data_IF_301540036635
#
_entry.id   IF_301540036635
#
_cell.length_a   1.000
_cell.length_b   1.000
_cell.length_c   1.000
_cell.angle_alpha   90.00
_cell.angle_beta   90.00
_cell.angle_gamma   90.00
#
_symmetry.space_group_name_H-M   'P 1'
#
loop_
_entity.id
_entity.type
_entity.pdbx_description
1 polymer ?
#
# COMPACT_ATOMS: atom_id res chain seq x y z
N UNK A 1 2.62 -11.42 3.78
CA UNK A 1 2.40 -9.95 3.29
C UNK A 1 3.47 -9.52 3.34
N UNK A 2 4.51 -8.62 2.25
CA UNK A 2 5.36 -8.24 1.83
C UNK A 2 5.60 -6.48 2.03
N UNK A 3 6.38 -6.16 2.82
CA UNK A 3 6.67 -4.39 3.48
C UNK A 3 5.49 -4.15 4.24
N UNK A 4 5.34 -4.94 5.14
CA UNK A 4 3.99 -4.78 6.27
C UNK A 4 4.66 -4.62 7.14
N UNK A 5 4.83 -3.81 8.28
CA UNK A 5 5.68 -3.91 9.14
C UNK A 5 4.38 -3.72 10.38
N UNK A 6 3.17 -3.43 9.81
CA UNK A 6 2.09 -3.10 10.83
C UNK A 6 1.62 -4.38 11.00
N UNK A 7 1.28 -5.17 10.20
CA UNK A 7 0.47 -6.39 10.27
C UNK A 7 -0.86 -6.60 10.10
N UNK A 8 -1.15 -5.66 9.57
CA UNK A 8 -2.66 -4.77 9.38
C UNK A 8 -3.56 -6.34 8.32
N UNK A 9 -2.94 -6.43 7.62
CA UNK A 9 -3.56 -7.52 6.77
C UNK A 9 -3.29 -9.13 7.37
N UNK A 10 -1.90 -9.32 7.32
CA UNK A 10 -1.86 -10.56 8.48
C UNK A 10 -2.12 -10.55 9.69
N UNK A 11 -2.89 -10.20 10.23
CA UNK A 11 -3.94 -9.82 11.41
C UNK A 11 -5.14 -10.74 10.70
N UNK A 12 -5.73 -9.98 10.08
CA UNK A 12 -6.94 -9.83 9.20
C UNK A 12 -6.95 -11.88 8.31
N UNK A 13 -5.92 -12.12 7.74
CA UNK A 13 -5.96 -12.98 7.26
C UNK A 13 -6.07 -14.33 8.79
N UNK A 14 -4.73 -14.37 9.65
CA UNK A 14 -4.95 -14.84 10.78
C UNK A 14 -6.00 -15.07 11.13
N UNK A 15 -7.26 -14.51 11.43
CA UNK A 15 -8.22 -14.33 12.18
C UNK A 15 -9.08 -15.26 11.46
N UNK A 16 -9.12 -15.23 9.81
CA UNK A 16 -9.45 -16.03 9.41
C UNK A 16 -9.47 -17.73 9.18
N UNK A 17 -8.21 -17.62 9.64
CA UNK A 17 -7.61 -19.23 10.23
C UNK A 17 -6.44 -19.11 9.19
N UNK A 18 -6.27 -18.81 8.64
CA UNK A 18 -5.06 -18.97 7.34
C UNK A 18 -3.66 -18.98 8.26
N UNK A 19 -2.89 -19.62 7.26
CA UNK A 19 -1.36 -19.40 7.93
C UNK A 19 -0.62 -18.26 7.22
N UNK A 20 -0.50 -17.03 7.99
CA UNK A 20 -0.17 -15.48 7.25
C UNK A 20 0.89 -15.00 8.14
N UNK A 21 2.20 -14.97 7.27
CA UNK A 21 3.36 -14.22 7.76
C UNK A 21 3.33 -12.64 6.85
N UNK A 22 3.81 -11.28 8.39
CA UNK A 22 4.42 -10.54 7.63
C UNK A 22 5.97 -10.19 7.29
N UNK A 23 6.48 -9.56 6.38
CA UNK A 23 7.41 -9.62 5.89
C UNK A 23 8.20 -7.88 5.75
N UNK A 24 9.24 -7.15 6.63
CA UNK A 24 9.79 -6.24 6.39
C UNK A 24 10.66 -5.85 7.24
N UNK A 25 11.69 -5.11 6.74
CA UNK A 25 13.16 -4.46 7.65
C UNK A 25 12.83 -4.44 8.70
N UNK A 26 12.08 -3.48 8.70
CA UNK A 26 11.92 -2.93 10.08
C UNK A 26 11.19 -3.98 10.90
N UNK A 27 11.48 -3.84 12.42
CA UNK A 27 10.39 -5.39 13.27
C UNK A 27 8.60 -4.70 13.08
N UNK A 28 8.47 -5.65 13.44
CA UNK A 28 6.47 -5.45 13.40
C UNK A 28 6.36 -4.35 14.19
N UNK A 29 5.22 -3.93 14.15
CA UNK A 29 4.21 -2.90 15.27
C UNK A 29 2.67 -3.57 15.23
N UNK A 30 2.24 -4.37 14.60
CA UNK A 30 1.09 -5.15 14.78
C UNK A 30 1.12 -5.70 15.91
N UNK A 31 2.29 -6.35 16.72
CA UNK A 31 2.24 -6.80 18.21
C UNK A 31 2.14 -8.20 17.91
N UNK A 32 2.27 -8.87 16.78
CA UNK A 32 2.77 -10.10 16.39
C UNK A 32 3.88 -10.80 16.06
N UNK A 33 5.34 -10.61 16.73
CA UNK A 33 6.70 -10.49 16.17
C UNK A 33 6.92 -12.04 15.92
N UNK A 34 5.74 -13.58 16.38
CA UNK A 34 5.80 -14.56 16.00
C UNK A 34 5.20 -14.74 13.99
N UNK A 35 4.34 -13.60 13.99
CA UNK A 35 4.15 -13.98 12.57
C UNK A 35 5.17 -12.83 11.54
N UNK A 36 5.99 -12.43 12.33
CA UNK A 36 6.75 -11.55 11.92
C UNK A 36 7.98 -11.96 10.93
N UNK A 37 8.84 -11.82 9.31
CA UNK A 37 10.06 -12.02 9.00
C UNK A 37 10.44 -10.92 8.79
N UNK A 38 11.35 -10.52 9.81
CA UNK A 38 12.23 -9.36 9.54
C UNK A 38 13.42 -9.79 8.60
N UNK A 39 13.42 -9.26 7.08
CA UNK A 39 14.34 -9.49 6.22
C UNK A 39 13.60 -8.46 5.03
N UNK A 40 14.66 -8.63 4.07
CA UNK A 40 14.57 -7.97 2.47
C UNK A 40 13.31 -8.83 2.20
N UNK A 41 12.42 -8.44 1.34
CA UNK A 41 11.28 -9.01 1.16
C UNK A 41 11.05 -9.63 -0.23
N UNK A 42 12.68 -9.29 -0.90
CA UNK A 42 12.87 -9.86 -2.30
C UNK A 42 13.68 -11.40 -1.96
N UNK A 43 13.92 -11.56 -0.53
CA UNK A 43 14.26 -12.96 -0.34
C UNK A 43 12.84 -13.90 -0.39
N UNK A 44 12.11 -13.40 0.08
CA UNK A 44 10.73 -14.28 0.11
C UNK A 44 10.02 -14.50 -1.25
N UNK A 45 10.44 -13.98 -2.15
CA UNK A 45 9.94 -14.04 -3.13
C UNK A 45 10.87 -15.75 -4.21
N UNK A 46 11.85 -15.46 -3.40
CA UNK A 46 12.28 -17.20 -3.86
C UNK A 46 11.49 -18.54 -3.27
N UNK A 47 10.46 -18.21 -2.39
CA UNK A 47 9.99 -18.98 -2.20
C UNK A 47 8.72 -19.23 -2.52
N UNK A 48 7.92 -20.45 -2.19
CA UNK A 48 6.52 -20.80 -2.88
C UNK A 48 5.48 -19.71 -2.04
N UNK A 49 4.83 -19.47 -2.56
CA UNK A 49 3.27 -18.70 -1.76
C UNK A 49 2.02 -18.89 -2.44
N UNK A 50 0.94 -18.94 -2.02
CA UNK A 50 -0.20 -19.40 -2.40
C UNK A 50 -0.76 -17.57 -2.94
N UNK A 51 -0.51 -16.67 -2.11
CA UNK A 51 -0.65 -15.24 -2.31
C UNK A 51 0.16 -14.84 -1.87
N UNK A 52 0.88 -13.40 -2.61
CA UNK A 52 1.54 -12.58 -2.06
C UNK A 52 0.70 -11.62 -2.24
N UNK A 53 0.73 -10.41 -1.01
CA UNK A 53 -0.04 -9.39 -1.10
C UNK A 53 1.33 -8.20 -0.60
N UNK A 54 1.54 -7.31 -1.22
CA UNK A 54 3.17 -6.75 -1.59
C UNK A 54 2.53 -4.59 -1.34
N UNK A 55 3.20 -4.13 -0.33
CA UNK A 55 3.13 -2.73 0.63
C UNK A 55 4.17 -2.03 0.05
N UNK A 56 5.29 -1.98 -1.29
CA UNK A 56 6.56 -1.73 -1.82
C UNK A 56 6.51 -0.23 -1.14
N UNK A 57 7.67 0.92 -0.60
CA UNK A 57 7.59 1.81 -0.33
C UNK A 57 7.34 2.76 -1.54
N UNK A 58 6.40 3.88 -1.22
CA UNK A 58 5.84 4.78 -2.37
C UNK A 58 7.06 6.22 -2.49
N UNK A 59 7.58 6.21 -1.44
CA UNK A 59 8.51 7.21 -1.45
C UNK A 59 8.95 8.02 -2.83
N UNK A 60 9.85 7.38 -3.28
CA UNK A 60 9.80 8.17 -4.82
C UNK A 60 9.12 7.82 -6.07
N UNK A 61 8.21 7.02 -5.79
CA UNK A 61 7.26 6.50 -7.06
C UNK A 61 5.76 7.46 -7.04
N UNK A 62 5.29 7.78 -5.95
CA UNK A 62 4.16 9.00 -6.00
C UNK A 62 4.01 9.54 -6.54
N UNK A 63 2.91 9.90 -7.69
CA UNK A 63 2.92 11.47 -7.65
C UNK A 63 2.81 12.67 -7.13
N UNK A 64 2.32 12.89 -5.73
CA UNK A 64 2.82 13.77 -4.57
C UNK A 64 4.28 14.00 -4.55
N UNK A 65 5.16 13.30 -5.09
CA UNK A 65 6.71 13.87 -5.35
C UNK A 65 7.21 14.58 -6.74
N UNK A 66 6.30 14.52 -7.56
CA UNK A 66 6.77 15.17 -8.89
C UNK A 66 7.22 16.42 -9.07
N UNK A 67 6.91 17.49 -7.68
CA UNK A 67 7.32 18.51 -7.26
C UNK A 67 8.53 18.60 -6.82
N UNK A 68 9.41 17.15 -6.50
CA UNK A 68 11.02 17.47 -6.35
C UNK A 68 11.65 16.81 -7.07
N UNK A 69 11.09 15.81 -8.06
CA UNK A 69 11.42 15.11 -9.70
C UNK A 69 12.21 16.50 -10.41
N UNK A 70 10.66 17.07 -10.97
CA UNK A 70 10.65 18.09 -11.97
C UNK A 70 10.77 19.21 -11.80
N UNK A 71 11.28 20.44 -12.83
CA UNK A 71 11.12 22.00 -12.65
C UNK A 71 9.70 22.12 -13.35
N UNK A 72 9.61 23.52 -13.61
CA UNK A 72 8.49 24.22 -14.09
C UNK A 72 8.40 23.71 -15.50
N UNK A 73 9.12 23.65 -15.67
CA UNK A 73 9.43 23.36 -17.83
C UNK A 73 8.84 21.43 -17.82
N UNK A 74 8.92 20.86 -16.82
CA UNK A 74 8.80 19.60 -16.84
C UNK A 74 10.11 18.08 -16.85
N UNK A 75 11.29 19.13 -17.19
CA UNK A 75 12.34 18.10 -17.10
C UNK A 75 12.74 18.06 -15.89
N UNK A 76 13.67 16.64 -15.68
CA UNK A 76 14.36 16.19 -14.37
C UNK A 76 15.25 17.15 -13.94
N UNK A 77 15.04 18.06 -13.05
CA UNK A 77 15.67 18.86 -11.96
C UNK A 77 16.80 17.64 -10.84
N UNK A 78 15.98 16.83 -10.49
CA UNK A 78 17.11 16.24 -9.34
C UNK A 78 17.26 14.46 -9.70
N UNK A 79 18.73 14.26 -10.18
CA UNK A 79 18.86 13.03 -10.95
C UNK A 79 19.05 12.15 -9.83
N UNK A 80 19.72 12.41 -8.83
CA UNK A 80 19.54 11.61 -7.43
C UNK A 80 18.36 10.54 -7.32
N UNK A 81 17.48 11.94 -7.28
CA UNK A 81 15.75 11.31 -7.12
C UNK A 81 15.81 10.70 -8.18
N UNK A 82 15.48 10.57 -9.22
CA UNK A 82 15.31 9.82 -10.41
C UNK A 82 15.66 8.58 -10.37
N UNK A 83 17.10 8.13 -9.86
CA UNK A 83 17.67 7.05 -10.07
C UNK A 83 17.57 6.08 -8.69
N UNK A 84 16.98 6.94 -7.81
CA UNK A 84 16.28 6.13 -6.73
C UNK A 84 14.73 5.46 -7.27
N UNK A 85 14.35 6.42 -7.58
CA UNK A 85 12.42 6.21 -8.63
C UNK A 85 12.49 5.35 -9.28
N UNK A 86 13.99 5.01 -9.95
CA UNK A 86 14.43 3.65 -11.01
C UNK A 86 14.11 1.88 -10.09
N UNK A 87 15.03 2.07 -9.16
CA UNK A 87 15.35 1.46 -7.98
C UNK A 87 14.31 1.11 -7.57
N UNK A 88 12.88 2.15 -7.21
CA UNK A 88 12.00 1.70 -6.33
C UNK A 88 10.93 0.91 -7.49
N UNK A 89 11.25 1.37 -8.60
CA UNK A 89 10.28 1.03 -9.75
C UNK A 89 10.67 -0.57 -9.84
N UNK A 90 12.14 -0.81 -10.15
CA UNK A 90 12.38 -2.23 -10.50
C UNK A 90 12.19 -3.20 -9.32
N UNK A 91 12.05 -2.82 -7.74
CA UNK A 91 11.54 -3.17 -6.52
C UNK A 91 10.09 -3.60 -6.79
N UNK A 92 8.95 -2.25 -7.16
CA UNK A 92 8.00 -2.76 -6.99
C UNK A 92 7.45 -3.68 -8.38
N UNK A 93 8.56 -4.26 -9.79
CA UNK A 93 8.21 -5.03 -10.47
C UNK A 93 8.00 -5.87 -9.74
N UNK A 94 9.09 -6.72 -9.57
CA UNK A 94 9.79 -7.54 -8.47
C UNK A 94 8.31 -8.38 -7.98
N UNK A 95 7.58 -7.84 -7.12
CA UNK A 95 6.63 -7.89 -6.56
C UNK A 95 5.27 -8.57 -7.62
N UNK A 96 5.35 -7.81 -8.87
CA UNK A 96 4.27 -8.16 -10.28
C UNK A 96 4.67 -9.56 -10.69
N UNK A 97 5.76 -9.96 -11.11
CA UNK A 97 6.65 -10.71 -11.46
C UNK A 97 6.88 -12.12 -10.81
N UNK A 98 6.51 -12.16 -9.51
CA UNK A 98 6.86 -13.38 -8.52
C UNK A 98 5.84 -14.22 -9.21
N UNK A 99 6.86 -15.55 -9.12
CA UNK A 99 6.04 -16.89 -9.44
C UNK A 99 5.48 -17.06 -7.85
N UNK A 100 4.39 -16.22 -8.40
CA UNK A 100 2.84 -16.72 -7.21
C UNK A 100 1.53 -16.83 -7.81
N UNK A 101 0.88 -18.07 -7.43
CA UNK A 101 -0.19 -18.22 -8.41
C UNK A 101 -2.00 -16.19 -8.31
N UNK A 102 -1.52 -15.86 -6.94
CA UNK A 102 -2.27 -14.29 -6.77
C UNK A 102 -1.50 -13.57 -5.87
N UNK A 103 -1.38 -12.91 -7.00
CA UNK A 103 -0.63 -11.04 -6.48
C UNK A 103 -1.59 -9.79 -6.24
N UNK A 104 -1.44 -9.20 -5.10
CA UNK A 104 -1.73 -7.53 -4.68
C UNK A 104 -0.61 -7.21 -4.83
N UNK A 105 -0.53 -6.18 -5.34
CA UNK A 105 0.43 -4.82 -4.93
C UNK A 105 -0.39 -3.63 -4.57
N UNK A 106 0.18 -2.72 -3.76
CA UNK A 106 -0.41 -1.90 -3.36
C UNK A 106 0.46 -0.41 -3.27
N UNK A 107 0.17 0.16 -3.82
CA UNK A 107 0.85 1.65 -4.31
C UNK A 107 -0.02 3.16 -4.36
N UNK A 108 0.34 4.47 -3.89
CA UNK A 108 -0.82 5.34 -3.80
C UNK A 108 -0.28 5.80 -5.71
N UNK A 109 -0.87 6.22 -6.26
CA UNK A 109 -0.54 6.79 -7.83
C UNK A 109 0.39 7.42 -7.79
N UNK A 110 1.29 6.68 -8.79
CA UNK A 110 2.27 6.90 -9.32
C UNK A 110 2.14 7.79 -10.47
N UNK A 111 3.89 8.31 -11.04
CA UNK A 111 4.43 9.02 -11.98
C UNK A 111 4.34 7.93 -13.19
N UNK A 112 4.15 8.80 -14.11
CA UNK A 112 3.92 7.37 -15.78
C UNK A 112 5.85 7.32 -15.77
N UNK A 113 6.59 8.15 -15.65
CA UNK A 113 7.77 8.27 -15.58
C UNK A 113 8.93 6.72 -15.42
N UNK A 114 8.12 6.14 -14.38
CA UNK A 114 8.82 4.76 -13.93
C UNK A 114 8.08 3.89 -15.34
N UNK A 115 7.83 3.40 -16.00
CA UNK A 115 7.04 2.91 -16.70
C UNK A 115 6.33 1.69 -16.32
N UNK A 116 6.00 1.95 -15.17
CA UNK A 116 4.91 0.98 -14.57
C UNK A 116 3.54 0.63 -15.39
N UNK A 117 2.99 -0.84 -14.69
CA UNK A 117 1.68 -1.06 -15.78
C UNK A 117 0.74 -0.30 -15.30
N UNK A 118 -0.21 0.28 -15.34
CA UNK A 118 -1.39 0.95 -15.06
C UNK A 118 -2.07 -0.22 -13.83
N UNK A 119 -2.61 0.76 -12.94
CA UNK A 119 -3.59 -0.55 -11.82
C UNK A 119 -4.57 -0.70 -12.13
N UNK A 120 -5.38 -1.97 -11.99
CA UNK A 120 -6.44 -2.76 -12.12
C UNK A 120 -7.93 -1.65 -11.49
N UNK A 121 -7.49 -1.28 -9.88
CA UNK A 121 -8.31 -0.57 -9.52
C UNK A 121 -7.72 0.86 -8.49
N UNK A 122 -8.66 1.18 -7.90
CA UNK A 122 -8.32 2.35 -6.91
C UNK A 122 -9.35 2.13 -6.06
N UNK A 123 -9.06 2.06 -4.69
CA UNK A 123 -9.77 2.13 -3.81
C UNK A 123 -9.53 2.91 -2.76
N UNK A 124 -10.49 3.34 -1.80
CA UNK A 124 -10.61 4.35 -0.99
C UNK A 124 -10.91 4.43 0.79
N UNK A 125 -10.42 4.28 1.75
CA UNK A 125 -10.94 3.78 2.94
C UNK A 125 -12.34 3.96 3.12
N UNK A 126 -12.99 5.03 2.70
CA UNK A 126 -14.31 5.31 3.19
C UNK A 126 -15.66 4.26 2.35
N UNK A 127 -14.83 3.95 1.66
CA UNK A 127 -16.01 2.64 1.08
C UNK A 127 -15.75 1.69 1.75
N UNK A 128 -14.64 1.09 2.92
CA UNK A 128 -14.34 -0.07 3.77
C UNK A 128 -15.04 0.74 4.80
N UNK A 129 -15.54 1.75 5.69
CA UNK A 129 -15.82 1.56 6.87
C UNK A 129 -15.14 2.90 7.63
N UNK A 130 -14.13 3.03 6.52
CA UNK A 130 -13.07 4.20 7.28
C UNK A 130 -13.00 5.50 6.46
N UNK A 131 -13.63 6.51 7.77
CA UNK A 131 -14.22 8.01 7.17
C UNK A 131 -12.98 8.48 6.41
N UNK A 132 -11.69 8.20 6.02
CA UNK A 132 -11.06 8.87 5.20
C UNK A 132 -10.78 8.47 3.59
N UNK A 133 -9.92 9.76 3.12
CA UNK A 133 -9.80 9.57 1.42
C UNK A 133 -8.20 9.66 1.70
N UNK A 134 -7.82 8.41 0.81
CA UNK A 134 -6.59 7.96 0.41
C UNK A 134 -6.57 7.24 -0.62
N UNK A 135 -6.35 7.47 -2.26
CA UNK A 135 -6.47 6.93 -3.26
C UNK A 135 -5.61 5.53 -3.01
N UNK A 136 -6.11 5.17 -2.75
CA UNK A 136 -4.93 3.26 -2.86
C UNK A 136 -5.55 2.66 -4.09
N UNK A 137 -4.40 2.70 -4.75
CA UNK A 137 -3.71 2.07 -6.31
C UNK A 137 -3.67 0.23 -6.09
N UNK A 138 -4.36 -0.31 -6.50
CA UNK A 138 -4.45 -2.42 -6.60
C UNK A 138 -3.68 -2.35 -7.99
N UNK A 139 -3.00 -3.21 -8.04
CA UNK A 139 -2.29 -4.18 -9.40
C UNK A 139 -2.69 -5.83 -8.66
N UNK A 140 -3.28 -5.89 -9.23
CA UNK A 140 -3.72 -7.87 -9.69
C UNK A 140 -3.78 -8.53 -10.23
N UNK A 141 -3.02 -10.16 -10.15
CA UNK A 141 -2.92 -10.85 -10.95
C UNK A 141 -3.77 -12.01 -9.98
N UNK A 142 -4.84 -12.69 -10.77
CA UNK A 142 -5.29 -14.17 -10.51
C UNK A 142 -6.51 -12.95 -9.33
N UNK A 143 -6.26 -11.89 -8.87
CA UNK A 143 -7.35 -11.81 -8.06
C UNK A 143 -8.74 -10.55 -8.22
N UNK A 144 -9.93 -11.00 -7.24
CA UNK A 144 -11.07 -9.93 -8.04
C UNK A 144 -11.05 -8.83 -7.36
N UNK A 145 -11.77 -7.77 -8.10
CA UNK A 145 -11.32 -6.30 -7.39
C UNK A 145 -11.82 -6.43 -6.71
N UNK A 146 -11.52 -5.65 -5.40
CA UNK A 146 -12.12 -5.59 -3.75
C UNK A 146 -13.23 -4.87 -4.13
N UNK A 147 -14.75 -4.82 -3.91
CA UNK A 147 -16.10 -4.70 -3.69
C UNK A 147 -16.29 -4.18 -2.34
N UNK A 148 -16.78 -2.61 -2.27
CA UNK A 148 -17.18 -1.74 -1.14
C UNK A 148 -18.03 -2.66 0.25
N UNK A 149 -17.30 -2.30 0.95
CA UNK A 149 -18.02 -3.51 2.31
C UNK A 149 -19.10 -2.49 2.57
N UNK A 150 -18.84 -1.21 3.50
CA UNK A 150 -19.46 -0.28 4.07
C UNK A 150 -18.92 1.15 3.76
N UNK A 151 -19.40 1.77 3.19
CA UNK A 151 -19.66 3.15 2.21
C UNK A 151 -19.95 4.23 3.51
N UNK A 152 -19.23 4.97 3.81
CA UNK A 152 -19.37 6.10 4.96
C UNK A 152 -18.96 7.38 4.15
N UNK A 153 -19.27 8.33 5.41
CA UNK A 153 -19.03 9.59 4.35
C UNK A 153 -17.86 10.26 4.51
N UNK A 154 -17.13 10.77 3.98
CA UNK A 154 -15.55 11.00 4.65
C UNK A 154 -15.52 11.89 4.94
N UNK A 155 -15.24 12.08 6.05
CA UNK A 155 -14.58 13.43 6.85
C UNK A 155 -13.31 14.01 6.09
N UNK A 156 -13.76 15.55 5.74
CA UNK A 156 -12.40 16.19 4.97
C UNK A 156 -11.30 15.54 3.90
N UNK A 157 -9.85 16.16 4.71
CA UNK A 157 -9.04 15.98 3.69
C UNK A 157 -8.30 14.55 3.69
N UNK A 158 -7.76 14.77 2.36
CA UNK A 158 -6.39 13.38 1.79
C UNK A 158 -6.07 13.07 3.26
N UNK A 159 -5.70 12.05 3.80
CA UNK A 159 -4.41 11.61 4.18
C UNK A 159 -2.98 12.20 3.80
N UNK A 160 -2.61 13.03 4.26
CA UNK A 160 -1.26 13.62 4.02
C UNK A 160 -1.47 14.93 3.47
N UNK A 161 -2.77 15.15 3.00
CA UNK A 161 -2.33 16.53 3.21
C UNK A 161 -1.54 17.40 4.01
N UNK A 162 -0.53 17.94 3.25
CA UNK A 162 0.74 19.42 3.91
C UNK A 162 -0.28 20.72 4.35
N UNK A 163 -0.90 20.90 3.58
CA UNK A 163 -1.70 22.17 3.54
C UNK A 163 -2.67 22.14 3.70
N UNK A 164 -3.07 22.97 4.91
CA UNK A 164 -4.08 23.22 5.63
C UNK A 164 -4.85 24.05 5.02
N UNK A 165 -5.45 23.82 3.99
CA UNK A 165 -6.38 24.28 3.33
C UNK A 165 -8.11 24.35 4.12
N UNK A 166 -8.66 25.38 4.77
CA UNK A 166 -9.79 25.77 5.39
C UNK A 166 -10.52 24.99 4.43
N UNK A 167 -11.51 23.65 5.08
CA UNK A 167 -12.71 23.57 3.96
C UNK A 167 -13.06 23.51 5.91
N UNK A 168 -14.37 24.61 6.08
CA UNK A 168 -15.12 24.32 7.16
C UNK A 168 -15.74 23.40 7.63
N UNK A 169 -15.42 23.02 8.92
CA UNK A 169 -15.90 22.02 9.94
C UNK A 169 -15.02 20.93 10.44
N UNK A 170 -14.05 19.98 9.48
CA UNK A 170 -13.19 18.54 10.11
C UNK A 170 -11.69 19.08 9.82
N UNK A 171 -11.27 19.22 10.95
CA UNK A 171 -10.44 19.13 11.32
C UNK A 171 -10.27 17.40 11.70
N UNK A 172 -9.49 17.08 10.19
CA UNK A 172 -9.12 15.29 10.44
C UNK A 172 -7.75 15.26 10.50
N UNK A 173 -7.13 15.20 12.01
CA UNK A 173 -6.28 15.07 12.38
C UNK A 173 -5.12 15.35 11.14
N UNK A 174 -4.81 17.04 11.40
CA UNK A 174 -3.65 17.50 10.36
C UNK A 174 -2.45 17.18 10.56
N UNK A 175 -2.71 16.20 9.35
CA UNK A 175 -0.75 15.95 8.55
C UNK A 175 -0.28 15.34 10.19
N UNK A 176 -0.55 14.01 10.79
CA UNK A 176 -0.12 13.36 10.88
C UNK A 176 1.40 13.07 9.78
N UNK A 177 1.97 13.62 10.56
CA UNK A 177 3.42 14.03 9.71
C UNK A 177 4.25 12.33 9.56
N UNK A 178 4.01 11.54 10.60
CA UNK A 178 4.77 10.41 10.65
C UNK A 178 4.61 9.59 9.61
N UNK A 179 5.22 9.54 8.50
CA UNK A 179 4.95 8.83 7.53
C UNK A 179 4.95 7.22 7.45
N UNK A 180 5.40 6.86 9.00
CA UNK A 180 5.25 5.49 9.16
C UNK A 180 3.64 4.66 9.36
N UNK A 181 2.73 6.15 9.94
CA UNK A 181 1.63 5.99 10.68
C UNK A 181 0.69 5.73 9.14
N UNK A 182 1.23 7.41 8.23
CA UNK A 182 0.38 7.29 6.62
C UNK A 182 0.82 6.11 6.29
N UNK A 183 1.63 5.07 6.24
CA UNK A 183 1.70 4.06 5.26
C UNK A 183 1.16 2.73 5.54
N UNK A 184 0.42 2.76 6.97
CA UNK A 184 -0.19 1.55 7.53
C UNK A 184 -2.16 1.31 6.63
N UNK A 185 -2.01 0.33 6.20
CA UNK A 185 -3.27 -0.19 5.63
C UNK A 185 -4.43 -0.13 6.31
N UNK A 186 -5.30 0.78 5.92
CA UNK A 186 -6.88 0.79 7.10
C UNK A 186 -7.60 -0.56 7.32
N UNK A 187 -8.07 -0.44 8.40
CA UNK A 187 -8.67 -1.53 8.89
C UNK A 187 -9.94 -2.21 7.73
N UNK A 188 -10.59 -1.42 7.49
CA UNK A 188 -11.75 -2.22 6.43
C UNK A 188 -11.10 -2.26 5.16
N UNK A 189 -10.00 -1.86 4.77
CA UNK A 189 -9.62 -2.56 3.35
C UNK A 189 -8.71 -3.54 4.19
N UNK A 190 -8.17 -3.53 5.00
CA UNK A 190 -7.18 -4.96 5.64
C UNK A 190 -8.16 -5.92 5.56
N UNK A 191 -9.53 -5.97 5.99
CA UNK A 191 -10.04 -6.57 6.65
C UNK A 191 -10.90 -7.24 4.77
N UNK A 192 -11.40 -6.44 4.27
CA UNK A 192 -12.17 -6.94 3.18
C UNK A 192 -11.10 -7.52 2.17
N UNK A 193 -9.23 -6.99 1.77
CA UNK A 193 -8.40 -8.18 1.49
C UNK A 193 -8.51 -9.15 1.99
N UNK A 194 -8.42 -9.70 3.38
CA UNK A 194 -8.72 -10.95 3.68
C UNK A 194 -10.08 -11.82 3.09
N UNK A 195 -11.35 -10.82 3.42
CA UNK A 195 -12.51 -11.68 3.19
C UNK A 195 -12.62 -12.21 1.83
N UNK A 196 -12.44 -11.06 0.88
CA UNK A 196 -12.39 -10.96 -0.51
C UNK A 196 -11.98 -12.10 -1.35
N UNK A 197 -10.20 -12.39 -0.63
CA UNK A 197 -9.31 -12.55 -1.11
C UNK A 197 -8.90 -14.41 -1.04
N UNK A 198 -8.73 -14.09 0.32
CA UNK A 198 -8.71 -15.55 1.04
C UNK A 198 -9.81 -16.44 1.39
N UNK A 199 -10.99 -15.63 2.23
CA UNK A 199 -12.46 -16.14 2.73
C UNK A 199 -11.81 -17.26 3.85
N UNK A 200 -12.81 -17.73 4.35
CA UNK A 200 -12.40 -18.44 5.90
C UNK A 200 -11.51 -19.56 5.49
N UNK A 201 -10.43 -19.79 5.66
CA UNK A 201 -9.76 -21.19 5.55
C UNK A 201 -10.72 -22.48 5.98
N UNK A 202 -10.36 -23.80 5.13
CA UNK A 202 -11.37 -24.58 5.37
C UNK A 202 -10.34 -25.63 6.47
#
# INVERSE_FOLDING_TARGET
>A
MACEESQAVTIEMRRLGHEAYSCDIEPCSGGHPEWHIQTDALQLLKMKWDMIIAFPPCTYLTAAGAVRLYNASGEIKNMDRYRKGLKAAEFFASFLMADCPQIAVENPVMLKCWGLPKYDQIVEPFQFGDCWRKRTCLWLKNLPKLIPTETVRPRGLWVGATSARRVEEQYILPGDRNPKRRAKTFPGIAKAMAEQWAGQAL
#
